data_IF_284328667658
#
_entry.id   IF_284328667658
#
_cell.length_a   1.000
_cell.length_b   1.000
_cell.length_c   1.000
_cell.angle_alpha   90.00
_cell.angle_beta   90.00
_cell.angle_gamma   90.00
#
_symmetry.space_group_name_H-M   'P 1'
#
loop_
_entity.id
_entity.type
_entity.pdbx_description
1 polymer ?
#
# COMPACT_ATOMS: atom_id res chain seq x y z
N UNK A 1 -2.05 7.61 6.69
CA UNK A 1 -1.29 6.44 7.45
C UNK A 1 0.28 5.95 6.68
N UNK A 2 -0.44 5.42 5.41
CA UNK A 2 0.98 4.95 4.47
C UNK A 2 2.10 6.06 4.06
N UNK A 3 1.36 7.49 4.32
CA UNK A 3 2.14 9.12 4.00
C UNK A 3 3.37 9.50 5.06
N UNK A 4 2.94 8.83 6.06
CA UNK A 4 3.93 8.83 7.50
C UNK A 4 4.85 8.31 7.58
N UNK A 5 4.89 6.70 7.30
CA UNK A 5 5.51 5.64 6.60
C UNK A 5 6.76 6.27 5.94
N UNK A 6 6.27 6.63 4.73
CA UNK A 6 7.18 7.09 3.61
C UNK A 6 7.94 8.21 4.53
N UNK A 7 7.17 9.10 4.74
CA UNK A 7 8.22 9.83 5.08
C UNK A 7 9.17 9.69 6.27
N UNK A 8 9.10 8.67 7.31
CA UNK A 8 9.75 8.30 8.66
C UNK A 8 10.84 7.72 7.69
N UNK A 9 10.73 6.76 6.68
CA UNK A 9 11.59 6.15 6.38
C UNK A 9 12.58 6.63 5.25
N UNK A 10 12.39 8.22 5.23
CA UNK A 10 12.92 9.00 3.74
C UNK A 10 12.96 7.96 2.42
N UNK A 11 11.62 7.90 1.83
CA UNK A 11 11.00 7.23 0.46
C UNK A 11 11.39 5.70 0.80
N UNK A 12 11.57 5.04 1.76
CA UNK A 12 12.13 3.60 1.67
C UNK A 12 13.78 3.82 1.44
N UNK A 13 14.80 4.59 2.46
CA UNK A 13 15.82 4.63 1.66
C UNK A 13 16.51 4.04 3.06
N UNK A 14 17.28 3.11 2.77
CA UNK A 14 18.06 2.51 4.20
C UNK A 14 19.24 3.30 3.90
N UNK A 15 20.13 3.59 5.21
CA UNK A 15 21.04 4.51 5.96
C UNK A 15 22.10 3.52 5.04
N UNK A 16 23.59 4.50 4.57
CA UNK A 16 24.76 3.86 4.33
C UNK A 16 25.76 3.04 5.03
N UNK A 17 25.07 3.02 6.52
CA UNK A 17 26.06 1.95 7.36
C UNK A 17 24.50 0.80 7.94
N UNK A 18 23.71 0.70 7.09
CA UNK A 18 22.15 -0.47 7.07
C UNK A 18 22.93 -1.98 7.08
N UNK A 19 22.50 -2.32 7.56
CA UNK A 19 22.80 -4.03 7.45
C UNK A 19 22.01 -4.25 6.09
N UNK A 20 21.91 -5.78 5.50
CA UNK A 20 21.14 -5.68 4.29
C UNK A 20 19.93 -5.87 4.33
N UNK A 21 19.60 -6.60 5.77
CA UNK A 21 18.14 -7.15 6.23
C UNK A 21 16.95 -5.49 5.70
N UNK A 22 17.60 -4.11 6.52
CA UNK A 22 17.46 -2.93 6.42
C UNK A 22 16.62 -2.88 4.45
N UNK A 23 17.55 -2.97 3.64
CA UNK A 23 17.09 -2.84 2.30
C UNK A 23 15.91 -3.51 1.88
N UNK A 24 15.85 -4.89 2.32
CA UNK A 24 15.14 -5.64 2.54
C UNK A 24 14.15 -5.80 2.65
N UNK A 25 13.86 -4.98 4.33
CA UNK A 25 12.62 -4.55 4.97
C UNK A 25 11.88 -3.48 3.91
N UNK A 26 12.56 -2.66 3.62
CA UNK A 26 12.21 -1.69 3.09
C UNK A 26 11.75 -1.37 1.47
N UNK A 27 12.52 -2.47 0.31
CA UNK A 27 12.03 -3.14 -0.72
C UNK A 27 10.37 -4.07 -0.53
N UNK A 28 10.14 -4.42 0.69
CA UNK A 28 8.68 -5.36 1.37
C UNK A 28 7.96 -4.08 1.93
N UNK A 29 8.20 -2.93 2.31
CA UNK A 29 7.36 -2.15 3.20
C UNK A 29 6.69 -1.24 1.80
N UNK A 30 7.60 -0.90 0.32
CA UNK A 30 7.52 -0.73 -1.11
C UNK A 30 5.97 -0.70 -1.94
N UNK A 31 6.32 -2.54 -1.19
CA UNK A 31 5.56 -3.50 -1.87
C UNK A 31 4.08 -3.40 -1.58
N UNK A 32 4.54 -3.57 -0.41
CA UNK A 32 3.36 -3.43 0.88
C UNK A 32 2.35 -2.04 0.34
N UNK A 33 2.53 -1.16 0.70
CA UNK A 33 2.40 0.07 -0.01
C UNK A 33 1.55 0.22 -1.24
N UNK A 34 2.19 -0.54 -2.09
CA UNK A 34 1.63 -0.55 -3.64
C UNK A 34 0.69 -1.30 -3.62
N UNK A 35 0.59 -2.40 -2.71
CA UNK A 35 -0.71 -3.80 -2.98
C UNK A 35 -1.78 -2.91 -2.34
N UNK A 36 -1.81 -2.55 -1.35
CA UNK A 36 -2.44 -1.97 -0.60
C UNK A 36 -3.75 -0.87 -1.16
N UNK A 37 -2.34 0.37 -2.03
CA UNK A 37 -2.87 1.21 -2.83
C UNK A 37 -3.48 0.85 -3.79
N UNK A 38 -3.44 -0.52 -5.27
CA UNK A 38 -4.31 -1.03 -5.54
C UNK A 38 -5.42 -1.44 -5.02
N UNK A 39 -5.07 -2.58 -3.85
CA UNK A 39 -6.58 -2.51 -3.41
C UNK A 39 -7.55 -1.98 -3.18
N UNK A 40 -6.95 -0.90 -2.28
CA UNK A 40 -7.54 0.25 -2.03
C UNK A 40 -8.74 0.71 -3.65
N UNK A 41 -8.11 0.93 -4.22
CA UNK A 41 -8.72 1.23 -6.14
C UNK A 41 -9.71 0.04 -6.40
N UNK A 42 -9.13 -0.95 -6.39
CA UNK A 42 -9.69 -2.00 -6.91
C UNK A 42 -11.50 -1.90 -6.18
N UNK A 43 -11.37 -1.84 -4.69
CA UNK A 43 -12.29 -1.90 -3.97
C UNK A 43 -13.18 -0.88 -4.43
N UNK A 44 -13.10 0.21 -4.35
CA UNK A 44 -13.43 1.79 -4.66
C UNK A 44 -14.27 1.57 -6.19
N UNK A 45 -13.09 1.59 -7.45
CA UNK A 45 -13.59 1.68 -8.52
C UNK A 45 -14.30 0.32 -9.43
N UNK A 46 -14.32 -0.56 -7.95
CA UNK A 46 -15.00 -1.79 -9.19
C UNK A 46 -15.64 -2.79 -7.93
N UNK A 47 -15.56 -3.03 -6.53
CA UNK A 47 -16.01 -4.01 -6.04
C UNK A 47 -17.32 -3.30 -5.70
N UNK A 48 -17.11 -2.32 -4.82
CA UNK A 48 -18.12 -1.25 -4.26
C UNK A 48 -19.22 -1.01 -5.07
N UNK A 49 -19.21 -0.40 -5.81
CA UNK A 49 -20.17 -0.27 -6.88
C UNK A 49 -20.69 -1.19 -7.45
N UNK A 50 -20.26 -2.53 -7.82
CA UNK A 50 -20.69 -3.85 -8.10
C UNK A 50 -21.87 -4.00 -7.01
N UNK A 51 -21.38 -3.84 -5.65
CA UNK A 51 -21.90 -4.68 -4.77
C UNK A 51 -23.23 -3.76 -4.45
N UNK A 52 -23.07 -2.22 -4.45
CA UNK A 52 -24.17 -1.39 -4.15
C UNK A 52 -25.16 -1.63 -5.65
N UNK A 53 -24.78 -2.24 -6.71
CA UNK A 53 -25.75 -2.36 -7.66
C UNK A 53 -26.71 -3.57 -7.31
N UNK A 54 -26.12 -5.21 -6.75
CA UNK A 54 -26.73 -5.44 -6.91
C UNK A 54 -27.64 -5.66 -5.33
N UNK A 55 -27.35 -5.02 -4.31
CA UNK A 55 -28.07 -4.41 -3.00
C UNK A 55 -29.38 -3.74 -3.77
N UNK A 56 -29.51 -2.74 -4.51
CA UNK A 56 -30.47 -2.25 -4.88
C UNK A 56 -31.12 -3.14 -5.70
N UNK A 57 -30.89 -3.79 -6.36
CA UNK A 57 -31.70 -5.35 -7.25
C UNK A 57 -33.00 -5.84 -5.98
N UNK A 58 -32.79 -5.83 -4.83
CA UNK A 58 -33.49 -6.55 -3.89
C UNK A 58 -34.80 -5.15 -3.54
#
# INVERSE_FOLDING_TARGET
MLKKLRRVTDEYSAPENGCVTYDKTYEMLKELESNILCHFNLENSILFPKLKKELNRF
#
